data_IF_160936529389
#
_entry.id   IF_160936529389
#
_cell.length_a   1.000
_cell.length_b   1.000
_cell.length_c   1.000
_cell.angle_alpha   90.00
_cell.angle_beta   90.00
_cell.angle_gamma   90.00
#
_symmetry.space_group_name_H-M   'P 1'
#
loop_
_entity.id
_entity.type
_entity.pdbx_description
1 polymer ?
#
# COMPACT_ATOMS: atom_id res chain seq x y z
N UNK A 1 9.65 15.41 -10.85
CA UNK A 1 9.11 13.93 -10.25
C UNK A 1 9.68 12.70 -11.03
N UNK A 2 10.22 12.04 -9.92
CA UNK A 2 11.14 10.83 -10.92
C UNK A 2 10.23 9.71 -10.64
N UNK A 3 10.03 8.78 -11.94
CA UNK A 3 9.07 7.42 -11.96
C UNK A 3 10.48 6.07 -11.56
N UNK A 4 9.71 5.57 -10.59
CA UNK A 4 10.28 4.58 -9.94
C UNK A 4 9.65 2.94 -10.32
N UNK A 5 10.29 2.05 -10.32
CA UNK A 5 9.38 0.57 -10.32
C UNK A 5 10.29 0.18 -9.17
N UNK A 6 9.22 -0.55 -8.71
CA UNK A 6 9.59 -1.59 -7.52
C UNK A 6 10.63 -2.65 -7.39
N UNK A 7 11.26 -3.32 -6.48
CA UNK A 7 12.02 -4.59 -6.58
C UNK A 7 10.94 -5.74 -6.88
N UNK A 8 11.60 -6.66 -7.24
CA UNK A 8 10.76 -7.84 -7.30
C UNK A 8 10.34 -8.37 -5.80
N UNK A 9 9.50 -9.14 -5.78
CA UNK A 9 8.94 -9.79 -4.01
C UNK A 9 10.22 -10.46 -4.01
N UNK A 10 10.63 -10.40 -2.47
CA UNK A 10 11.11 -11.19 -1.96
C UNK A 10 10.65 -11.94 -0.93
N UNK A 11 10.27 -13.20 -1.83
CA UNK A 11 9.26 -14.50 -0.86
C UNK A 11 9.10 -14.55 0.33
N UNK A 12 8.76 -14.43 1.71
CA UNK A 12 9.13 -15.00 2.89
C UNK A 12 9.49 -13.87 4.15
N UNK A 13 10.02 -12.68 3.25
CA UNK A 13 10.34 -11.49 3.87
C UNK A 13 9.39 -11.30 4.87
N UNK A 14 10.01 -11.26 6.01
CA UNK A 14 9.26 -10.78 7.43
C UNK A 14 8.66 -9.60 7.71
N UNK A 15 7.36 -8.97 7.75
CA UNK A 15 6.87 -7.85 8.60
C UNK A 15 7.62 -7.25 8.71
N UNK A 16 7.66 -5.96 9.03
CA UNK A 16 8.51 -4.65 10.00
C UNK A 16 7.49 -4.43 10.89
N UNK A 17 7.46 -4.62 12.57
CA UNK A 17 6.36 -3.76 13.23
C UNK A 17 7.15 -2.43 12.94
N UNK A 18 5.81 -1.64 13.39
CA UNK A 18 5.30 -0.22 13.45
C UNK A 18 4.58 0.28 14.29
N UNK A 19 4.28 1.46 15.21
CA UNK A 19 3.14 2.24 15.55
C UNK A 19 3.36 3.36 15.14
N UNK A 20 2.48 3.44 14.70
CA UNK A 20 2.23 4.83 13.57
C UNK A 20 0.75 5.53 14.18
N UNK A 21 0.97 6.92 13.67
CA UNK A 21 -0.54 7.13 13.98
C UNK A 21 -1.21 7.50 13.08
N UNK A 22 -2.69 6.81 12.88
CA UNK A 22 -3.46 6.93 12.02
C UNK A 22 -4.76 8.60 11.95
N UNK A 23 -5.02 8.09 10.89
CA UNK A 23 -5.91 9.63 9.80
C UNK A 23 -7.26 9.84 11.04
N UNK A 24 -7.94 8.53 11.72
CA UNK A 24 -8.88 8.87 12.81
C UNK A 24 -8.23 8.80 13.86
N UNK A 25 -7.20 9.62 14.30
CA UNK A 25 -6.38 9.74 16.00
C UNK A 25 -6.28 8.77 16.19
N UNK A 26 -6.19 7.61 16.00
CA UNK A 26 -5.51 6.50 16.97
C UNK A 26 -4.35 6.12 16.23
N UNK A 27 -3.24 5.70 17.71
CA UNK A 27 -2.29 4.80 17.31
C UNK A 27 -2.04 3.53 16.68
N UNK A 28 -1.53 2.72 15.79
CA UNK A 28 -1.99 1.90 15.07
C UNK A 28 -0.77 1.03 14.92
N UNK A 29 -0.70 -0.26 15.37
CA UNK A 29 0.73 -1.12 15.23
C UNK A 29 0.61 -2.15 13.74
N UNK A 30 1.76 -2.72 13.72
CA UNK A 30 1.87 -4.04 12.62
C UNK A 30 0.35 -4.61 13.67
N UNK A 31 0.41 -5.45 14.50
CA UNK A 31 -0.48 -6.28 15.23
C UNK A 31 -2.19 -6.04 15.04
N UNK A 32 -2.26 -4.88 15.03
CA UNK A 32 -3.66 -3.90 14.97
C UNK A 32 -4.00 -4.42 13.44
N UNK A 33 -2.70 -4.48 12.48
CA UNK A 33 -3.93 -4.13 11.11
C UNK A 33 -3.66 -5.50 10.71
N UNK A 34 -3.05 -6.86 11.12
CA UNK A 34 -3.09 -8.11 11.02
C UNK A 34 -4.51 -8.39 10.68
N UNK A 35 -4.71 -9.19 9.48
CA UNK A 35 -5.96 -9.95 9.12
C UNK A 35 -5.69 -11.64 9.28
N UNK A 36 -6.65 -11.91 9.66
CA UNK A 36 -6.75 -13.97 9.76
C UNK A 36 -6.25 -14.30 8.57
N UNK A 37 -6.18 -14.19 7.10
CA UNK A 37 -5.17 -15.37 6.03
C UNK A 37 -4.86 -14.28 5.24
N UNK A 38 -4.18 -13.17 5.87
CA UNK A 38 -3.12 -11.64 5.32
C UNK A 38 -3.32 -10.48 5.56
N UNK A 39 -2.37 -9.56 4.97
CA UNK A 39 -2.48 -8.30 5.14
C UNK A 39 -2.12 -7.60 3.86
N UNK A 40 -2.45 -6.86 3.65
CA UNK A 40 -1.90 -6.22 2.62
C UNK A 40 -1.82 -4.13 2.78
N UNK A 41 0.11 -4.35 3.11
CA UNK A 41 0.33 -2.81 3.29
C UNK A 41 0.21 -2.37 2.26
N UNK A 42 0.47 -1.06 2.15
CA UNK A 42 0.45 0.29 0.98
C UNK A 42 0.99 1.28 1.24
N UNK A 43 2.24 1.88 0.52
CA UNK A 43 3.04 2.68 0.62
C UNK A 43 1.94 3.52 -0.63
N UNK A 44 1.51 4.58 0.14
CA UNK A 44 0.39 5.56 -0.92
C UNK A 44 0.53 6.95 -0.28
N UNK A 45 0.42 7.79 -1.24
CA UNK A 45 0.20 9.38 -0.76
C UNK A 45 -0.86 10.09 -1.96
N UNK A 46 -0.80 10.93 -1.12
CA UNK A 46 -2.43 12.26 -1.96
C UNK A 46 -2.21 12.93 -2.88
N UNK A 47 -0.70 13.12 -3.31
CA UNK A 47 -0.17 14.07 -4.71
C UNK A 47 0.04 13.43 -5.71
N UNK A 48 0.38 11.89 -5.73
CA UNK A 48 0.80 11.38 -6.72
C UNK A 48 -0.23 11.03 -8.07
N UNK A 49 -0.01 11.14 -9.32
CA UNK A 49 -1.20 10.82 -10.26
C UNK A 49 -1.64 9.06 -10.02
N UNK A 50 -0.30 8.70 -9.94
CA UNK A 50 -0.37 6.99 -10.35
C UNK A 50 -1.29 6.62 -9.24
N UNK A 51 -1.09 7.05 -7.89
CA UNK A 51 -2.16 6.37 -6.58
C UNK A 51 -3.68 7.08 -6.94
N UNK A 52 -3.84 8.63 -7.41
CA UNK A 52 -5.16 9.09 -7.57
C UNK A 52 -5.76 8.42 -8.83
N UNK A 53 -5.11 8.00 -9.43
CA UNK A 53 -5.71 7.30 -10.97
C UNK A 53 -6.47 5.55 -10.64
N UNK A 54 -5.86 5.46 -9.78
CA UNK A 54 -5.81 3.52 -9.37
C UNK A 54 -7.14 3.72 -7.96
N UNK A 55 -7.34 4.75 -7.01
CA UNK A 55 -7.40 5.06 -5.69
C UNK A 55 -9.25 4.56 -5.82
N UNK A 56 -10.32 4.59 -6.84
CA UNK A 56 -11.39 3.91 -6.80
C UNK A 56 -11.33 2.33 -6.51
N UNK A 57 -10.10 1.74 -7.53
CA UNK A 57 -10.11 0.48 -7.96
C UNK A 57 -9.36 -0.14 -7.06
N UNK A 58 -8.63 0.69 -6.53
CA UNK A 58 -7.71 0.07 -4.68
C UNK A 58 -8.87 -0.35 -3.72
N UNK A 59 -9.48 0.94 -3.36
CA UNK A 59 -10.70 0.37 -2.81
C UNK A 59 -11.93 -0.60 -2.85
N UNK A 60 -12.25 -0.75 -4.11
CA UNK A 60 -12.81 -1.99 -4.42
C UNK A 60 -12.32 -2.96 -4.22
N UNK A 61 -11.19 -3.05 -4.37
CA UNK A 61 -10.39 -4.70 -3.96
C UNK A 61 -10.14 -4.81 -2.60
N UNK A 62 -9.68 -3.83 -2.15
CA UNK A 62 -9.56 -3.71 -0.46
C UNK A 62 -11.16 -4.07 0.14
N UNK A 63 -12.25 -3.70 -0.08
CA UNK A 63 -13.38 -4.27 0.57
C UNK A 63 -13.52 -5.92 0.02
N UNK A 64 -13.18 -6.76 -1.08
CA UNK A 64 -13.51 -7.51 -1.67
C UNK A 64 -12.24 -8.50 -0.62
N UNK A 65 -11.28 -8.32 -0.32
CA UNK A 65 -10.07 -8.83 0.54
C UNK A 65 -10.40 -8.92 1.66
N UNK A 66 -11.22 -7.69 2.12
CA UNK A 66 -11.79 -7.70 4.33
C UNK A 66 -13.13 -9.14 4.03
N UNK A 67 -13.36 -8.89 3.02
CA UNK A 67 -14.40 -10.21 2.68
C UNK A 67 -13.77 -11.50 3.25
N UNK A 68 -12.23 -12.01 2.85
CA UNK A 68 -11.61 -12.85 2.73
C UNK A 68 -11.26 -13.13 3.70
N UNK A 69 -11.19 -11.86 4.76
CA UNK A 69 -10.11 -12.38 6.00
C UNK A 69 -8.53 -11.82 5.79
N UNK A 70 -8.59 -10.95 4.72
CA UNK A 70 -6.76 -9.88 4.75
C UNK A 70 -7.12 -8.66 4.72
N UNK A 71 -6.70 -7.91 5.99
CA UNK A 71 -7.11 -7.18 6.40
C UNK A 71 -5.65 -5.77 5.19
N UNK A 72 -6.10 -4.63 5.61
CA UNK A 72 -5.38 -3.86 4.39
C UNK A 72 -4.73 -2.46 5.36
N UNK A 73 -3.43 -1.75 5.09
CA UNK A 73 -3.25 -0.30 6.10
C UNK A 73 -2.37 -0.02 4.71
N UNK A 74 -2.74 1.38 4.93
CA UNK A 74 -2.17 2.47 3.92
C UNK A 74 -0.93 3.71 4.91
N UNK A 75 0.40 3.44 4.23
CA UNK A 75 1.39 4.01 5.35
C UNK A 75 1.79 5.54 3.99
N UNK A 76 1.79 6.78 4.58
CA UNK A 76 2.55 7.65 3.71
C UNK A 76 3.78 8.21 4.78
N UNK A 77 4.85 8.55 3.73
CA UNK A 77 5.86 8.68 3.93
C UNK A 77 6.51 9.41 3.24
N UNK A 78 6.14 10.45 2.71
CA UNK A 78 6.59 11.78 1.66
C UNK A 78 7.03 13.21 2.93
N UNK A 79 7.89 13.99 2.33
CA UNK A 79 7.97 14.89 3.08
C UNK A 79 6.97 15.64 2.75
N UNK A 80 5.87 16.14 4.10
CA UNK A 80 5.19 17.19 3.36
C UNK A 80 5.45 18.97 3.65
N UNK A 81 6.82 19.08 4.08
CA UNK A 81 6.96 20.95 4.04
C UNK A 81 7.16 20.68 2.68
N UNK A 82 7.70 20.08 1.54
CA UNK A 82 7.73 20.33 0.48
C UNK A 82 6.79 19.77 -0.99
N UNK A 83 5.65 18.76 -0.10
CA UNK A 83 4.54 18.38 -0.94
C UNK A 83 3.20 18.68 0.19
N UNK A 84 2.58 19.73 0.29
CA UNK A 84 1.66 20.00 1.19
C UNK A 84 0.48 19.87 0.90
N UNK A 85 0.14 18.81 0.24
CA UNK A 85 -0.91 17.76 -0.48
C UNK A 85 -0.56 16.24 0.51
N UNK A 86 0.35 16.63 0.77
CA UNK A 86 0.69 15.24 1.79
C UNK A 86 0.70 15.73 3.17
N UNK A 87 0.63 16.87 3.69
CA UNK A 87 0.01 16.93 5.36
C UNK A 87 -0.85 15.86 5.38
N UNK A 88 -0.51 15.56 6.92
CA UNK A 88 -1.51 14.99 7.95
C UNK A 88 -2.82 15.37 7.92
N UNK A 89 -3.36 16.77 7.37
CA UNK A 89 -4.83 17.40 7.50
C UNK A 89 -5.16 16.82 6.13
N UNK A 90 -4.42 17.16 5.12
CA UNK A 90 -4.90 16.59 3.85
C UNK A 90 -5.00 15.19 3.48
N UNK A 91 -4.47 14.38 4.51
CA UNK A 91 -4.91 12.61 4.83
C UNK A 91 -5.95 12.61 5.49
N UNK A 92 -6.20 13.08 6.38
CA UNK A 92 -7.36 13.13 6.79
C UNK A 92 -8.91 13.14 5.83
N UNK A 93 -8.50 14.36 4.90
CA UNK A 93 -9.54 14.61 4.42
C UNK A 93 -10.05 13.63 3.20
N UNK A 94 -8.59 13.49 2.64
CA UNK A 94 -8.93 11.97 1.89
C UNK A 94 -9.14 11.01 2.19
N UNK A 95 -8.92 10.54 3.43
CA UNK A 95 -9.60 9.34 4.10
C UNK A 95 -10.83 9.47 4.57
N UNK A 96 -11.63 10.92 4.12
CA UNK A 96 -12.48 11.09 4.85
C UNK A 96 -13.84 11.04 3.05
N UNK A 97 -13.29 12.07 2.41
CA UNK A 97 -13.65 12.30 1.04
C UNK A 97 -13.83 10.60 0.18
N UNK A 98 -12.82 9.86 0.62
CA UNK A 98 -12.81 8.53 -0.13
C UNK A 98 -13.35 7.26 0.88
N UNK A 99 -13.92 7.70 2.29
CA UNK A 99 -14.56 6.34 3.14
C UNK A 99 -13.48 5.61 2.77
N UNK A 100 -12.17 5.72 2.97
CA UNK A 100 -11.39 4.61 3.02
C UNK A 100 -11.67 3.54 4.42
N UNK A 101 -11.57 2.13 3.54
CA UNK A 101 -12.23 1.06 4.10
C UNK A 101 -10.51 0.91 5.44
N UNK A 102 -9.91 1.18 5.42
CA UNK A 102 -8.58 0.58 5.78
C UNK A 102 -7.50 2.05 6.75
N UNK A 103 -7.13 1.79 7.67
CA UNK A 103 -6.47 2.73 8.48
C UNK A 103 -5.26 3.52 7.41
N UNK A 104 -4.93 4.81 7.41
CA UNK A 104 -4.06 5.90 6.99
C UNK A 104 -3.16 6.19 7.55
N UNK A 105 -2.07 5.58 7.63
CA UNK A 105 -1.09 6.12 9.13
C UNK A 105 0.50 7.33 8.37
N UNK A 106 0.41 8.06 9.36
CA UNK A 106 1.66 8.90 9.03
C UNK A 106 3.04 7.98 9.25
N UNK A 107 4.13 8.20 8.46
CA UNK A 107 5.45 7.67 9.13
C UNK A 107 6.52 8.93 8.84
N UNK A 108 5.90 9.91 9.61
CA UNK A 108 6.63 11.42 9.72
C UNK A 108 8.67 11.19 9.65
N UNK A 109 9.46 10.34 10.35
CA UNK A 109 10.59 9.87 10.69
C UNK A 109 11.04 9.21 9.37
N UNK A 110 10.08 8.51 8.15
CA UNK A 110 10.31 7.55 7.32
C UNK A 110 11.09 6.71 7.05
N UNK A 111 11.32 5.94 8.47
CA UNK A 111 12.40 4.77 9.04
C UNK A 111 11.46 3.82 8.21
N UNK A 112 10.08 3.47 8.23
CA UNK A 112 9.28 2.46 8.05
C UNK A 112 9.36 2.32 7.19
N UNK A 113 9.29 3.11 6.21
CA UNK A 113 9.27 3.27 4.17
C UNK A 113 10.61 2.74 4.37
N UNK A 114 12.03 3.49 4.83
CA UNK A 114 13.39 3.11 4.50
C UNK A 114 13.39 1.40 4.70
N UNK A 115 12.89 1.22 5.90
CA UNK A 115 13.05 -0.54 6.18
C UNK A 115 12.20 -1.75 5.60
N UNK A 116 10.83 -1.01 5.07
CA UNK A 116 10.39 -2.02 4.25
C UNK A 116 10.95 -1.81 3.15
N UNK A 117 11.92 -0.89 2.29
CA UNK A 117 12.48 -0.76 0.96
C UNK A 117 11.56 -0.01 0.13
N UNK A 118 10.43 0.35 0.61
CA UNK A 118 9.80 1.22 -0.46
C UNK A 118 10.62 2.50 -0.98
N UNK A 119 9.89 2.77 -1.81
CA UNK A 119 10.65 3.72 -2.98
C UNK A 119 9.73 4.31 -3.89
N UNK A 120 8.77 3.71 -3.70
CA UNK A 120 7.75 4.78 -4.46
C UNK A 120 6.06 4.93 -3.96
N UNK A 121 4.98 5.77 -4.48
CA UNK A 121 3.63 5.46 -4.17
C UNK A 121 3.20 5.37 -5.77
N UNK A 122 1.60 4.00 -6.00
CA UNK A 122 2.04 2.76 -5.01
C UNK A 122 3.04 1.97 -4.92
N UNK A 123 2.84 1.56 -3.63
CA UNK A 123 4.02 0.33 -3.35
C UNK A 123 2.98 -0.58 -2.83
N UNK A 124 2.94 -1.82 -3.06
CA UNK A 124 2.39 -2.49 -2.63
C UNK A 124 3.14 -4.23 -1.66
N UNK A 125 2.73 -4.22 -0.81
CA UNK A 125 3.14 -5.16 0.14
C UNK A 125 2.05 -6.00 0.72
N UNK A 126 1.80 -7.57 0.05
CA UNK A 126 1.08 -8.68 0.42
C UNK A 126 1.72 -9.66 1.14
N UNK A 127 1.47 -10.05 2.29
CA UNK A 127 1.73 -11.01 3.27
C UNK A 127 0.74 -11.67 3.48
N UNK A 128 1.25 -12.88 3.96
CA UNK A 128 0.37 -14.38 4.61
C UNK A 128 0.16 -14.21 5.54
N UNK A 129 -0.57 -14.64 6.40
CA UNK A 129 -1.03 -14.92 7.49
C UNK A 129 0.24 -14.91 8.77
N UNK A 130 0.68 -15.65 8.31
CA UNK A 130 2.73 -15.63 9.45
C UNK A 130 3.43 -14.50 8.75
N UNK A 131 2.81 -13.50 8.66
CA UNK A 131 3.57 -12.34 8.12
C UNK A 131 4.73 -12.02 7.15
N UNK A 132 4.67 -13.47 6.23
CA UNK A 132 5.60 -13.65 5.43
C UNK A 132 5.59 -12.89 4.14
N UNK A 133 5.91 -11.90 3.19
CA UNK A 133 6.22 -11.60 2.06
C UNK A 133 5.61 -12.80 1.01
N UNK A 134 4.46 -12.53 0.25
CA UNK A 134 3.79 -13.64 -0.94
C UNK A 134 3.49 -12.52 -2.16
N UNK A 135 3.64 -11.52 -2.11
CA UNK A 135 3.04 -10.41 -3.33
C UNK A 135 4.21 -8.89 -3.73
N UNK A 136 4.44 -8.27 -3.94
CA UNK A 136 4.82 -7.12 -4.69
C UNK A 136 4.77 -6.68 -5.91
N UNK A 137 3.90 -6.25 -6.04
CA UNK A 137 3.70 -5.84 -7.85
C UNK A 137 2.58 -4.58 -7.98
N UNK A 138 1.86 -4.57 -8.79
CA UNK A 138 1.16 -3.84 -9.50
C UNK A 138 -0.77 -4.57 -9.12
N UNK A 139 -1.39 -3.15 -9.24
CA UNK A 139 -2.55 -3.31 -8.56
C UNK A 139 -3.13 -4.23 -9.50
N UNK A 140 -3.03 -3.25 -10.72
CA UNK A 140 -4.06 -4.22 -12.31
C UNK A 140 -3.24 -4.29 -13.20
N UNK A 141 -3.72 -4.41 -14.84
CA UNK A 141 -3.41 -4.03 -16.06
C UNK A 141 -3.25 -2.74 -16.74
N UNK A 142 -4.39 -1.80 -16.00
CA UNK A 142 -4.66 -0.62 -16.25
C UNK A 142 -3.79 0.46 -16.36
N UNK A 143 -3.07 0.33 -15.39
CA UNK A 143 -2.11 1.41 -14.89
C UNK A 143 -3.02 2.92 -14.48
N UNK A 144 -2.59 3.91 -15.36
CA UNK A 144 -3.21 4.97 -15.19
C UNK A 144 -4.58 4.99 -15.82
N UNK A 145 -4.85 4.17 -16.58
CA UNK A 145 -5.75 4.44 -17.50
C UNK A 145 -7.24 3.28 -17.12
N UNK A 146 -8.28 4.13 -17.29
CA UNK A 146 -9.65 3.38 -16.78
C UNK A 146 -9.68 2.14 -17.29
N UNK A 147 -10.08 1.28 -15.89
CA UNK A 147 -10.42 -0.32 -16.53
C UNK A 147 -10.82 -0.40 -17.55
N UNK A 148 -10.50 -1.80 -18.79
CA UNK A 148 -11.46 -2.54 -18.84
C UNK A 148 -12.12 -3.83 -18.66
N UNK A 149 -13.35 -3.97 -19.27
CA UNK A 149 -14.14 -5.21 -18.72
C UNK A 149 -13.19 -6.44 -18.92
N UNK A 150 -12.22 -6.56 -19.40
CA UNK A 150 -11.07 -7.69 -19.65
C UNK A 150 -9.44 -7.28 -18.53
N UNK A 151 -9.64 -6.53 -17.95
CA UNK A 151 -8.47 -6.07 -16.86
C UNK A 151 -8.46 -7.03 -15.66
N UNK A 152 -7.41 -7.31 -15.96
CA UNK A 152 -6.55 -7.81 -14.85
C UNK A 152 -6.42 -7.90 -13.18
N UNK A 153 -6.68 -7.51 -12.54
CA UNK A 153 -6.89 -7.24 -10.92
C UNK A 153 -5.62 -8.22 -10.54
N UNK A 154 -4.14 -7.99 -10.75
CA UNK A 154 -2.96 -8.52 -10.20
C UNK A 154 -2.73 -8.75 -8.68
N UNK A 155 -3.29 -7.83 -8.33
CA UNK A 155 -2.95 -7.39 -6.76
C UNK A 155 -3.98 -8.37 -6.06
N UNK A 156 -5.36 -8.35 -6.27
CA UNK A 156 -6.61 -9.24 -5.78
C UNK A 156 -6.47 -10.83 -6.07
N UNK A 157 -6.34 -10.74 -7.30
CA UNK A 157 -5.86 -12.57 -7.74
C UNK A 157 -4.73 -12.98 -6.91
N UNK A 158 -3.87 -12.33 -6.69
CA UNK A 158 -2.88 -12.68 -5.65
C UNK A 158 -2.98 -12.81 -4.64
N UNK A 159 -3.59 -11.95 -3.72
CA UNK A 159 -4.25 -11.92 -2.77
C UNK A 159 -4.86 -13.15 -2.05
N UNK A 160 -5.85 -13.32 -2.98
CA UNK A 160 -7.27 -14.08 -2.83
C UNK A 160 -6.17 -15.91 -2.86
N UNK A 161 -5.01 -15.99 -3.45
CA UNK A 161 -4.25 -17.17 -3.67
C UNK A 161 -3.56 -17.31 -2.47
N UNK A 162 -3.14 -16.29 -2.07
CA UNK A 162 -2.74 -16.05 -0.23
C UNK A 162 -3.39 -16.40 0.77
N UNK A 163 -4.41 -15.74 0.61
CA UNK A 163 -5.74 -16.01 1.43
C UNK A 163 -5.74 -17.83 1.98
N UNK A 164 -5.90 -18.55 0.23
CA UNK A 164 -6.44 -19.74 0.02
C UNK A 164 -5.34 -20.55 0.46
N UNK A 165 -4.04 -20.09 0.15
CA UNK A 165 -2.55 -21.39 0.14
C UNK A 165 -1.60 -20.82 1.17
N UNK A 166 -1.39 -19.51 1.49
CA UNK A 166 -0.19 -19.23 2.03
C UNK A 166 0.42 -18.51 1.19
N UNK A 167 0.73 -18.45 0.05
CA UNK A 167 1.27 -18.45 -1.40
C UNK A 167 1.02 -17.69 -2.10
N UNK A 168 1.96 -16.89 -2.82
CA UNK A 168 1.23 -15.91 -3.81
C UNK A 168 1.82 -16.40 -5.16
N UNK A 169 1.50 -15.75 -6.35
CA UNK A 169 2.06 -16.31 -7.87
C UNK A 169 3.45 -15.92 -7.67
N UNK A 170 4.24 -16.61 -8.50
CA UNK A 170 5.43 -16.76 -8.78
C UNK A 170 6.57 -15.53 -9.82
N UNK A 171 5.29 -15.50 -10.77
CA UNK A 171 5.67 -14.60 -11.50
C UNK A 171 4.59 -13.05 -11.01
N UNK A 172 5.49 -11.87 -10.83
CA UNK A 172 4.46 -10.47 -10.48
C UNK A 172 5.06 -9.59 -11.55
N UNK A 173 4.11 -8.78 -11.81
CA UNK A 173 4.81 -7.39 -12.32
C UNK A 173 4.92 -5.85 -11.48
N UNK A 174 6.24 -6.19 -11.32
CA UNK A 174 5.98 -4.48 -10.32
C UNK A 174 5.35 -3.69 -10.68
N UNK A 175 5.39 -2.49 -9.17
CA UNK A 175 4.61 -1.58 -9.54
C UNK A 175 5.29 -0.69 -10.10
N UNK A 176 4.52 0.66 -10.42
CA UNK A 176 5.21 1.83 -11.07
C UNK A 176 4.82 2.79 -10.60
N UNK A 177 5.53 3.99 -10.11
CA UNK A 177 4.67 5.04 -9.16
C UNK A 177 5.93 6.34 -9.12
N UNK A 178 5.42 7.06 -8.51
CA UNK A 178 5.91 8.32 -8.15
C UNK A 178 7.18 8.16 -7.02
N UNK A 179 8.33 8.18 -7.09
CA UNK A 179 9.79 8.10 -5.81
C UNK A 179 9.04 8.78 -4.86
N UNK A 180 9.23 8.22 -3.68
CA UNK A 180 9.16 8.53 -2.29
C UNK A 180 10.07 10.00 -2.26
N UNK A 181 9.06 11.12 -1.11
CA UNK A 181 9.82 12.43 -1.51
C UNK A 181 10.65 11.90 -0.06
N UNK A 182 11.88 12.06 -0.22
CA UNK A 182 12.76 12.18 1.31
C UNK A 182 13.01 13.23 1.54
N UNK A 183 13.01 13.44 3.02
CA UNK A 183 13.39 14.74 3.85
C UNK A 183 14.73 14.98 3.85
N UNK A 184 15.35 15.92 2.96
CA UNK A 184 16.45 16.10 3.47
C UNK A 184 17.11 16.10 4.44
N UNK A 185 18.54 14.66 4.07
CA UNK A 185 19.32 14.91 5.56
C UNK A 185 20.49 15.92 5.90
N UNK A 186 19.91 16.71 6.89
CA UNK A 186 20.36 18.45 7.37
C UNK A 186 22.34 17.67 7.75
#
# INVERSE_FOLDING_TARGET
MVLMKTPICNFGEKAIDFNLPGTDGKQWSLDDCVGEKGTLLMFICNHCPYVKSIQTRLIDDVLKLMDIGINSVAIMSNDPDDYPEDSFENMQKVAAEYNFPFPYLIDESQEIAKAYGAICTPDFFGYNAALELQYRGRLDDSGMKPPSNNSKHDLLEAMIDVANTGNGPKHQIPSMGCSIKWKNSA
#
